data_IF_887863766809
#
_entry.id   IF_887863766809
#
_cell.length_a   1.000
_cell.length_b   1.000
_cell.length_c   1.000
_cell.angle_alpha   90.00
_cell.angle_beta   90.00
_cell.angle_gamma   90.00
#
_symmetry.space_group_name_H-M   'P 1'
#
loop_
_entity.id
_entity.type
_entity.pdbx_description
1 polymer ?
#
# COMPACT_ATOMS: atom_id res chain seq x y z
N UNK A 1 -24.02 35.51 17.84
CA UNK A 1 -22.86 34.84 19.54
C UNK A 1 -22.39 33.66 18.85
N UNK A 2 -21.16 34.14 19.25
CA UNK A 2 -20.03 32.89 18.71
C UNK A 2 -20.04 31.51 19.53
N UNK A 3 -20.59 30.47 19.15
CA UNK A 3 -20.15 29.29 20.01
C UNK A 3 -18.33 28.94 19.24
N UNK A 4 -17.81 28.75 20.41
CA UNK A 4 -16.31 28.31 20.39
C UNK A 4 -16.45 26.84 20.50
N UNK A 5 -16.53 26.01 19.89
CA UNK A 5 -16.52 24.58 19.82
C UNK A 5 -14.55 24.12 20.37
N UNK A 6 -14.61 24.31 21.84
CA UNK A 6 -13.36 23.68 22.52
C UNK A 6 -12.92 22.37 22.33
N UNK A 7 -12.39 22.03 21.65
CA UNK A 7 -11.82 20.91 21.21
C UNK A 7 -11.16 20.27 22.35
N UNK A 8 -11.65 19.87 23.33
CA UNK A 8 -11.32 18.90 24.61
C UNK A 8 -10.44 17.85 24.35
N UNK A 9 -9.41 17.53 23.95
CA UNK A 9 -8.05 17.21 23.89
C UNK A 9 -7.50 16.35 25.17
N UNK A 10 -8.22 14.99 25.20
CA UNK A 10 -8.32 13.95 26.48
C UNK A 10 -6.30 14.25 26.47
N UNK A 11 -6.09 15.12 27.42
CA UNK A 11 -4.54 15.07 28.17
C UNK A 11 -4.38 14.08 29.40
N UNK A 12 -4.42 12.84 29.14
CA UNK A 12 -4.36 12.11 30.49
C UNK A 12 -2.88 12.04 30.62
N UNK A 13 -2.71 13.28 32.05
CA UNK A 13 -2.12 12.71 33.12
C UNK A 13 -0.23 12.20 32.69
N UNK A 14 0.27 13.84 32.36
CA UNK A 14 1.73 14.04 33.08
C UNK A 14 1.56 14.04 34.59
N UNK A 15 1.91 12.59 34.93
CA UNK A 15 2.46 12.39 35.95
C UNK A 15 3.82 11.32 35.69
N UNK A 16 4.81 11.83 36.18
CA UNK A 16 5.74 11.10 36.34
C UNK A 16 5.82 10.06 35.45
N UNK A 17 6.22 9.87 33.94
CA UNK A 17 6.62 8.55 33.27
C UNK A 17 7.69 8.21 33.84
N UNK A 18 7.81 7.00 34.90
CA UNK A 18 9.15 5.89 35.12
C UNK A 18 9.44 5.32 34.11
N UNK A 19 10.46 5.90 33.99
CA UNK A 19 10.95 5.05 32.51
C UNK A 19 10.81 3.04 32.83
N UNK A 20 9.89 3.53 31.19
CA UNK A 20 8.86 2.02 31.30
C UNK A 20 10.28 1.53 30.33
N UNK A 21 10.73 1.14 30.75
CA UNK A 21 11.81 -0.15 30.20
C UNK A 21 10.78 -1.34 29.67
N UNK A 22 10.60 -0.79 28.45
CA UNK A 22 9.36 -1.56 27.78
C UNK A 22 10.33 -3.00 27.28
N UNK A 23 11.58 -3.42 27.34
CA UNK A 23 12.55 -4.20 27.00
C UNK A 23 11.91 -5.33 27.57
N UNK A 24 11.53 -5.21 29.15
CA UNK A 24 11.18 -6.69 29.84
C UNK A 24 9.97 -6.88 29.37
N UNK A 25 8.72 -6.69 29.11
CA UNK A 25 7.71 -6.75 28.43
C UNK A 25 7.91 -7.57 27.43
N UNK A 26 8.68 -6.63 26.30
CA UNK A 26 9.21 -7.04 25.44
C UNK A 26 9.68 -8.73 24.81
N UNK A 27 10.28 -9.12 25.92
CA UNK A 27 11.58 -9.69 25.87
C UNK A 27 10.62 -11.17 26.76
N UNK A 28 9.71 -10.93 27.15
CA UNK A 28 8.83 -12.26 28.07
C UNK A 28 7.68 -12.23 26.80
N UNK A 29 7.28 -10.86 25.87
CA UNK A 29 6.27 -11.77 24.56
C UNK A 29 7.13 -12.35 23.75
N UNK A 30 8.32 -12.04 23.58
CA UNK A 30 9.08 -12.67 22.44
C UNK A 30 9.31 -14.36 22.67
N UNK A 31 9.34 -14.51 23.97
CA UNK A 31 9.69 -16.03 24.55
C UNK A 31 8.38 -17.07 24.79
N UNK A 32 7.38 -15.76 24.56
CA UNK A 32 6.14 -17.05 23.61
C UNK A 32 6.11 -17.24 22.45
N UNK A 33 6.91 -17.29 21.50
CA UNK A 33 7.14 -17.23 20.18
C UNK A 33 8.41 -18.06 19.96
N UNK A 34 9.01 -19.07 20.63
CA UNK A 34 10.68 -19.31 20.68
C UNK A 34 10.76 -20.16 19.20
N UNK A 35 9.41 -20.91 18.72
CA UNK A 35 9.43 -21.78 17.64
C UNK A 35 9.64 -20.54 16.32
N UNK A 36 9.42 -19.57 16.54
CA UNK A 36 9.47 -18.40 15.11
C UNK A 36 10.82 -17.97 15.54
N UNK A 37 11.40 -18.17 15.86
CA UNK A 37 13.04 -17.86 15.92
C UNK A 37 13.51 -18.49 14.33
N UNK A 38 14.39 -17.72 13.54
CA UNK A 38 14.86 -18.01 12.21
C UNK A 38 15.94 -17.37 11.69
N UNK A 39 16.55 -18.82 12.25
CA UNK A 39 17.99 -18.90 11.92
C UNK A 39 18.62 -18.00 10.50
N UNK A 40 18.04 -17.74 9.37
CA UNK A 40 18.32 -17.09 8.39
C UNK A 40 18.32 -15.54 7.85
N UNK A 41 17.63 -14.80 9.08
CA UNK A 41 17.57 -13.74 9.71
C UNK A 41 18.67 -13.08 9.42
N UNK A 42 18.61 -11.97 8.40
CA UNK A 42 19.88 -11.03 8.65
C UNK A 42 20.66 -10.87 7.39
N UNK A 43 20.44 -12.01 6.43
CA UNK A 43 21.59 -12.66 5.35
C UNK A 43 20.86 -11.80 3.77
N UNK A 44 20.72 -10.42 4.04
CA UNK A 44 20.46 -9.69 2.89
C UNK A 44 20.90 -8.24 2.95
N UNK A 45 21.04 -7.68 2.06
CA UNK A 45 21.20 -5.83 2.38
C UNK A 45 20.17 -5.19 1.39
N UNK A 46 20.24 -3.93 1.78
CA UNK A 46 19.51 -2.95 1.03
C UNK A 46 18.04 -2.84 2.11
N UNK A 47 18.12 -3.33 3.38
CA UNK A 47 17.54 -3.66 4.77
C UNK A 47 16.72 -2.46 4.71
N UNK A 48 16.66 -1.09 4.23
CA UNK A 48 15.72 -0.04 4.42
C UNK A 48 14.35 -0.12 3.41
N UNK A 49 15.00 -1.33 2.14
CA UNK A 49 13.72 -1.61 1.65
C UNK A 49 12.59 -2.58 2.08
N UNK A 50 12.49 -2.64 3.33
CA UNK A 50 11.42 -3.54 4.07
C UNK A 50 10.81 -2.69 5.32
N UNK A 51 11.74 -1.11 5.31
CA UNK A 51 11.37 -0.26 6.09
C UNK A 51 9.84 0.54 5.67
N UNK A 52 9.16 0.41 6.12
CA UNK A 52 7.60 0.60 5.31
C UNK A 52 7.54 2.44 5.26
N UNK A 53 7.11 3.22 4.10
CA UNK A 53 6.55 3.95 4.04
C UNK A 53 5.31 4.57 5.01
N UNK A 54 5.26 5.34 5.25
CA UNK A 54 4.52 6.51 5.91
C UNK A 54 3.54 5.44 7.26
N UNK A 55 2.99 6.40 7.93
CA UNK A 55 2.52 6.04 9.57
C UNK A 55 1.37 4.79 9.09
N UNK A 56 0.43 5.21 8.33
CA UNK A 56 -0.84 4.18 8.36
C UNK A 56 -0.55 2.53 7.87
N UNK A 57 0.44 2.51 7.25
CA UNK A 57 1.18 1.10 7.24
C UNK A 57 1.78 -0.13 8.01
N UNK A 58 2.60 1.52 8.61
CA UNK A 58 3.30 0.60 9.52
C UNK A 58 2.06 0.60 11.17
N UNK A 59 0.65 1.29 11.18
CA UNK A 59 -0.11 1.18 12.52
C UNK A 59 -0.72 0.19 11.76
N UNK A 60 -0.79 -0.53 10.90
CA UNK A 60 -1.47 -1.63 10.62
C UNK A 60 -0.88 -3.17 10.15
N UNK A 61 0.23 -3.09 10.82
CA UNK A 61 1.04 -4.11 11.20
C UNK A 61 1.93 -4.56 10.07
N UNK A 62 1.83 -3.67 8.90
CA UNK A 62 2.33 -3.98 8.20
C UNK A 62 2.08 -5.06 6.87
N UNK A 63 0.46 -5.62 7.26
CA UNK A 63 -0.22 -6.22 6.75
C UNK A 63 -0.76 -5.50 5.37
N UNK A 64 -0.41 -5.12 4.29
CA UNK A 64 -0.83 -4.08 3.25
C UNK A 64 -1.22 -4.57 1.90
N UNK A 65 -0.56 -5.80 1.98
CA UNK A 65 -0.16 -6.37 0.74
C UNK A 65 -1.40 -6.21 -0.87
N UNK A 66 -3.13 -6.47 0.03
CA UNK A 66 -4.07 -6.67 -0.37
C UNK A 66 -5.11 -4.61 -0.15
N UNK A 67 -4.46 -4.72 1.09
CA UNK A 67 -5.03 -3.09 0.84
C UNK A 67 -4.72 -2.29 -0.16
N UNK A 68 -3.54 -1.81 -0.27
CA UNK A 68 -2.86 -1.18 -1.07
C UNK A 68 -4.21 0.25 -1.52
N UNK A 69 -4.37 1.09 -0.81
CA UNK A 69 -5.47 1.86 -1.66
C UNK A 69 -4.69 3.46 -1.56
N UNK A 70 -3.57 3.84 -0.74
CA UNK A 70 -2.59 4.90 -1.40
C UNK A 70 -1.57 4.35 -1.57
N UNK A 71 -1.11 5.57 -1.92
CA UNK A 71 0.57 5.76 -2.46
C UNK A 71 2.10 4.88 -1.78
N UNK A 72 1.59 3.99 -0.73
CA UNK A 72 2.19 3.70 -0.21
C UNK A 72 2.45 1.97 -0.84
N UNK A 73 1.73 1.97 -1.61
CA UNK A 73 1.80 0.67 -2.22
C UNK A 73 3.19 0.05 -3.38
N UNK A 74 3.95 1.02 -3.13
CA UNK A 74 5.34 0.72 -3.82
C UNK A 74 6.15 -0.49 -3.19
N UNK A 75 6.04 -0.33 -2.03
CA UNK A 75 6.91 -1.52 -0.60
C UNK A 75 5.86 -2.56 -0.14
N UNK A 76 4.41 -2.89 -0.99
CA UNK A 76 3.64 -3.88 -1.24
C UNK A 76 3.10 -4.38 -2.20
N UNK A 77 2.51 -3.29 -2.84
CA UNK A 77 1.97 -4.49 -4.38
C UNK A 77 1.67 -3.57 -5.44
N UNK A 78 2.65 -3.49 -6.28
CA UNK A 78 3.12 -2.73 -7.75
C UNK A 78 1.65 -2.94 -8.86
N UNK A 79 0.55 -3.61 -8.53
CA UNK A 79 -0.59 -4.20 -8.85
C UNK A 79 -1.64 -2.58 -8.81
N UNK A 80 -1.59 -1.96 -7.19
CA UNK A 80 -2.67 -1.12 -6.89
C UNK A 80 -2.55 0.33 -7.55
N UNK A 81 -1.45 0.84 -8.43
CA UNK A 81 -1.69 2.31 -8.98
C UNK A 81 -3.30 2.52 -9.83
N UNK A 82 -3.37 0.77 -10.74
CA UNK A 82 -4.26 0.98 -11.63
C UNK A 82 -5.63 0.72 -10.37
N UNK A 83 -5.84 0.94 -9.72
CA UNK A 83 -7.07 0.94 -9.10
C UNK A 83 -7.19 1.82 -7.80
N UNK A 84 -6.05 2.74 -7.69
CA UNK A 84 -6.48 3.87 -6.28
C UNK A 84 -7.22 4.96 -7.19
N UNK A 85 -8.39 5.86 -5.95
CA UNK A 85 -9.05 6.68 -6.67
C UNK A 85 -8.83 7.57 -7.36
N UNK A 86 -7.44 7.97 -6.25
CA UNK A 86 -7.05 9.77 -6.67
C UNK A 86 -5.77 9.51 -7.00
N UNK A 87 -5.32 10.32 -8.10
CA UNK A 87 -4.07 11.35 -7.84
C UNK A 87 -3.27 11.34 -6.47
N UNK A 88 -2.00 10.73 -6.04
CA UNK A 88 -1.39 11.35 -5.02
C UNK A 88 0.04 11.86 -5.24
N UNK A 89 0.26 12.99 -4.19
CA UNK A 89 1.75 13.11 -4.07
C UNK A 89 2.03 12.82 -2.48
N UNK A 90 2.87 12.21 -2.20
CA UNK A 90 3.49 11.96 -0.44
C UNK A 90 4.43 12.17 -0.46
N UNK A 91 4.62 12.45 1.29
CA UNK A 91 5.77 12.80 1.21
C UNK A 91 5.63 12.01 3.08
N UNK A 92 6.39 11.20 3.35
CA UNK A 92 6.86 10.66 4.56
C UNK A 92 8.13 10.16 5.11
N UNK A 93 7.69 10.66 6.50
CA UNK A 93 9.10 10.36 7.21
C UNK A 93 9.13 9.64 8.24
N UNK A 94 10.01 8.84 8.52
CA UNK A 94 10.32 7.47 9.44
C UNK A 94 11.55 8.21 10.34
N UNK A 95 10.89 8.14 11.87
CA UNK A 95 11.74 8.52 12.57
C UNK A 95 12.44 6.96 13.41
N UNK A 96 13.55 6.42 13.32
CA UNK A 96 13.96 5.12 14.09
C UNK A 96 15.08 5.76 15.10
N UNK A 97 16.07 3.61 15.75
CA UNK A 97 16.77 4.00 16.40
C UNK A 97 18.15 4.97 16.15
N UNK A 98 18.69 5.25 17.08
CA UNK A 98 19.99 6.28 16.52
C UNK A 98 20.00 6.83 15.66
N UNK A 99 19.01 7.87 15.38
CA UNK A 99 18.84 9.20 14.95
C UNK A 99 19.01 8.38 13.23
N UNK A 100 18.56 7.48 13.37
CA UNK A 100 18.25 6.73 11.76
C UNK A 100 17.12 7.51 11.16
N UNK A 101 16.74 7.93 10.24
CA UNK A 101 15.56 7.89 9.61
C UNK A 101 15.29 8.08 8.41
N UNK A 102 14.00 8.06 7.84
CA UNK A 102 13.71 7.01 6.47
C UNK A 102 12.57 8.69 5.68
N UNK A 103 12.94 9.37 4.61
CA UNK A 103 12.29 9.81 4.11
C UNK A 103 11.70 9.37 2.59
N UNK A 104 11.15 9.62 2.60
CA UNK A 104 10.02 8.90 1.08
C UNK A 104 8.91 10.34 0.35
N UNK A 105 9.31 10.08 -0.68
CA UNK A 105 8.75 11.36 -1.82
C UNK A 105 7.93 10.03 -2.78
N UNK A 106 6.56 10.15 -2.90
CA UNK A 106 6.20 9.13 -4.00
C UNK A 106 5.17 9.93 -4.87
N UNK A 107 4.50 9.99 -6.38
CA UNK A 107 4.09 10.45 -7.26
C UNK A 107 2.92 9.19 -7.96
N UNK A 108 1.65 8.93 -7.54
CA UNK A 108 0.95 8.34 -8.13
C UNK A 108 -0.13 8.56 -9.39
N UNK A 109 -0.45 8.03 -10.24
CA UNK A 109 -1.42 8.86 -11.37
C UNK A 109 -2.13 7.63 -12.17
N UNK A 110 -3.48 7.31 -12.24
CA UNK A 110 -4.22 6.79 -13.11
C UNK A 110 -4.64 6.89 -13.96
N UNK A 111 -4.95 6.53 -15.06
CA UNK A 111 -5.81 6.45 -16.00
C UNK A 111 -6.89 5.53 -17.07
N UNK A 112 -7.83 5.46 -16.89
CA UNK A 112 -8.76 4.43 -16.92
C UNK A 112 -7.99 3.27 -15.83
N UNK A 113 -7.90 2.35 -16.61
CA UNK A 113 -7.21 1.11 -16.08
C UNK A 113 -5.91 0.80 -15.96
N UNK A 114 -5.09 2.07 -16.42
CA UNK A 114 -3.97 1.97 -16.56
C UNK A 114 -3.18 2.83 -15.11
N UNK A 115 -2.46 1.89 -14.37
CA UNK A 115 -1.95 2.97 -13.22
C UNK A 115 -0.59 3.40 -13.41
N UNK A 116 0.07 4.52 -13.06
CA UNK A 116 1.59 4.65 -12.99
C UNK A 116 2.54 5.38 -11.94
N UNK A 117 3.61 5.34 -11.48
CA UNK A 117 3.87 6.36 -10.47
C UNK A 117 5.54 6.23 -10.65
N UNK A 118 6.28 6.66 -9.71
CA UNK A 118 7.35 7.08 -9.18
C UNK A 118 7.97 7.03 -7.50
N UNK A 119 8.55 6.27 -6.96
CA UNK A 119 9.10 6.70 -5.35
C UNK A 119 10.72 6.91 -5.51
N UNK A 120 11.50 7.63 -4.27
CA UNK A 120 12.24 7.87 -4.38
C UNK A 120 12.56 7.78 -2.56
N UNK A 121 13.14 6.92 -2.21
CA UNK A 121 13.32 7.04 -0.59
C UNK A 121 14.90 7.68 -0.20
N UNK A 122 15.51 7.76 0.70
CA UNK A 122 16.42 8.07 1.57
C UNK A 122 16.47 7.48 2.57
N UNK A 123 16.77 6.48 3.15
CA UNK A 123 17.69 6.27 4.66
C UNK A 123 18.83 6.95 4.85
N UNK A 124 19.41 7.17 5.76
CA UNK A 124 20.52 7.95 6.69
C UNK A 124 20.78 7.45 7.80
N UNK A 125 21.81 6.63 8.55
CA UNK A 125 22.43 7.00 9.51
C UNK A 125 23.43 7.30 10.09
N UNK A 126 23.37 8.66 11.08
CA UNK A 126 24.60 9.41 11.72
C UNK A 126 24.88 7.87 12.60
N UNK A 127 26.78 8.01 12.03
CA UNK A 127 27.28 7.28 13.25
C UNK A 127 29.00 7.94 12.92
N UNK A 128 29.61 7.94 14.06
CA UNK A 128 31.03 8.25 14.20
C UNK A 128 31.45 7.12 14.60
N UNK A 129 33.21 7.58 13.53
CA UNK A 129 33.85 6.81 13.69
C UNK A 129 34.77 7.15 15.21
N UNK A 130 35.04 5.21 15.85
CA UNK A 130 36.23 5.82 17.19
C UNK A 130 37.26 5.09 16.65
N UNK A 131 38.54 5.40 17.30
CA UNK A 131 40.08 4.36 17.33
C UNK A 131 39.85 4.01 17.78
N UNK A 132 41.15 2.83 18.18
CA UNK A 132 41.34 1.89 19.09
C UNK A 132 41.07 2.45 20.69
N UNK A 133 41.63 4.12 20.66
CA UNK A 133 41.65 4.06 22.14
C UNK A 133 40.34 5.08 22.53
N UNK A 134 39.37 4.77 21.84
CA UNK A 134 38.07 5.37 21.76
C UNK A 134 37.91 6.64 21.56
N UNK A 135 38.55 7.42 20.74
CA UNK A 135 38.98 8.82 20.02
C UNK A 135 37.88 8.74 18.83
N UNK A 136 37.00 9.96 18.48
CA UNK A 136 36.24 10.39 17.71
C UNK A 136 37.08 10.91 16.57
N UNK A 137 37.65 9.86 15.74
CA UNK A 137 37.88 10.49 14.45
C UNK A 137 37.59 10.52 13.38
N UNK A 138 36.30 10.12 13.14
CA UNK A 138 35.51 11.00 12.11
C UNK A 138 34.02 10.91 12.42
N UNK A 139 32.87 11.78 11.19
CA UNK A 139 32.06 11.72 11.51
C UNK A 139 31.61 11.15 10.13
N UNK A 140 30.65 10.37 9.98
CA UNK A 140 30.31 9.60 8.93
C UNK A 140 28.75 9.15 8.93
N UNK A 141 28.03 9.39 7.83
CA UNK A 141 26.91 8.85 6.88
C UNK A 141 26.99 7.64 6.44
N UNK A 142 25.85 6.54 6.70
CA UNK A 142 25.81 5.65 6.02
C UNK A 142 24.21 6.05 5.66
N UNK A 143 24.17 5.29 3.84
CA UNK A 143 23.19 6.20 3.52
C UNK A 143 22.35 5.02 2.46
N UNK A 144 21.54 4.66 2.10
CA UNK A 144 20.37 4.20 0.75
C UNK A 144 19.49 4.70 0.50
N UNK A 145 20.01 5.09 -0.64
CA UNK A 145 18.96 6.36 -2.02
C UNK A 145 17.97 5.22 -2.72
N UNK A 146 16.79 4.86 -2.97
CA UNK A 146 15.92 3.95 -3.80
C UNK A 146 15.20 4.72 -4.75
N UNK A 147 15.53 4.53 -5.70
CA UNK A 147 14.12 5.06 -6.71
C UNK A 147 13.03 3.94 -7.76
N UNK A 148 11.74 4.06 -7.36
CA UNK A 148 10.99 3.11 -7.68
C UNK A 148 10.21 3.51 -8.66
N UNK A 149 10.26 2.96 -10.28
CA UNK A 149 8.85 3.50 -11.19
C UNK A 149 8.37 1.97 -11.48
N UNK A 150 6.73 2.48 -11.30
CA UNK A 150 5.79 1.78 -11.45
C UNK A 150 5.09 1.36 -12.64
N UNK A 151 4.75 0.49 -13.07
CA UNK A 151 3.44 0.55 -13.53
C UNK A 151 2.19 -0.56 -13.47
N UNK A 152 0.81 -0.76 -13.79
CA UNK A 152 -0.12 -1.73 -13.56
C UNK A 152 -0.85 -1.51 -14.52
N UNK A 153 -2.29 -2.81 -14.86
CA UNK A 153 -3.18 -2.50 -15.48
C UNK A 153 -4.27 -3.53 -14.58
N UNK A 154 -5.29 -3.07 -15.25
CA UNK A 154 -7.06 -3.80 -14.57
C UNK A 154 -7.36 -4.34 -15.52
N UNK A 155 -7.46 -5.84 -15.78
CA UNK A 155 -8.06 -6.68 -16.79
C UNK A 155 -9.73 -6.48 -16.08
N UNK A 156 -11.10 -7.69 -17.23
CA UNK A 156 -11.81 -7.33 -16.74
C UNK A 156 -12.44 -6.65 -15.85
N UNK A 157 -12.20 -5.38 -15.72
CA UNK A 157 -13.06 -4.41 -14.88
C UNK A 157 -14.48 -4.52 -15.49
N UNK A 158 -15.14 -4.42 -13.95
CA UNK A 158 -16.90 -4.57 -14.44
C UNK A 158 -17.17 -3.73 -13.12
N UNK A 159 -18.95 -3.58 -13.55
CA UNK A 159 -19.66 -3.23 -12.20
C UNK A 159 -19.79 -4.40 -11.20
N UNK A 160 -19.79 -5.50 -11.55
CA UNK A 160 -20.02 -6.55 -10.87
C UNK A 160 -18.48 -7.71 -9.91
N UNK A 161 -17.28 -7.66 -11.02
CA UNK A 161 -16.24 -7.69 -10.71
C UNK A 161 -15.25 -6.67 -11.22
N UNK A 162 -14.80 -6.14 -10.34
CA UNK A 162 -14.00 -5.32 -10.29
C UNK A 162 -12.69 -5.37 -10.97
N UNK A 163 -12.18 -6.86 -11.40
CA UNK A 163 -11.29 -6.93 -12.24
C UNK A 163 -9.78 -7.53 -11.10
N UNK A 164 -9.32 -8.17 -12.51
CA UNK A 164 -8.10 -8.64 -11.49
C UNK A 164 -6.65 -7.47 -12.39
N UNK A 165 -6.14 -6.84 -10.82
CA UNK A 165 -5.12 -5.88 -11.28
C UNK A 165 -3.65 -6.70 -11.10
N UNK A 166 -3.17 -6.00 -12.21
CA UNK A 166 -1.50 -6.68 -12.19
C UNK A 166 -0.68 -5.39 -12.02
N UNK A 167 0.28 -6.24 -11.88
CA UNK A 167 1.96 -4.77 -11.92
C UNK A 167 3.02 -5.08 -11.61
N UNK A 168 3.94 -4.40 -12.17
CA UNK A 168 5.33 -4.49 -11.58
C UNK A 168 5.93 -3.11 -11.50
N UNK A 169 7.15 -3.08 -10.56
CA UNK A 169 7.83 -2.24 -10.11
C UNK A 169 9.39 -2.40 -10.72
N UNK A 170 10.15 -1.64 -11.00
CA UNK A 170 11.29 -1.61 -11.14
C UNK A 170 12.29 -0.48 -10.46
N UNK A 171 13.46 -1.13 -9.72
CA UNK A 171 13.96 -0.51 -8.12
C UNK A 171 15.51 -0.62 -8.88
N UNK A 172 15.82 0.81 -8.57
CA UNK A 172 17.40 0.98 -8.44
C UNK A 172 17.75 1.48 -7.12
N UNK A 173 18.51 0.97 -6.20
CA UNK A 173 18.98 1.43 -4.80
C UNK A 173 20.80 1.24 -4.59
N UNK A 174 20.97 2.83 -4.41
CA UNK A 174 22.46 2.57 -4.02
C UNK A 174 22.33 3.05 -2.50
N UNK A 175 23.76 2.00 -1.90
CA UNK A 175 23.88 2.30 -0.31
C UNK A 175 25.41 2.82 -0.65
N UNK A 176 25.23 4.03 0.30
CA UNK A 176 26.57 4.66 0.22
C UNK A 176 27.58 4.54 1.68
N UNK A 177 28.70 3.96 1.60
CA UNK A 177 29.27 4.12 2.66
C UNK A 177 30.49 4.79 2.94
N UNK A 178 30.87 5.45 4.00
CA UNK A 178 31.50 6.60 3.82
C UNK A 178 33.46 6.40 3.97
N UNK A 179 34.21 6.84 3.33
CA UNK A 179 35.75 6.61 3.74
C UNK A 179 35.87 6.31 5.40
N UNK A 180 36.76 5.40 5.59
CA UNK A 180 37.16 5.22 6.88
C UNK A 180 38.80 5.50 7.01
N UNK A 181 38.49 5.27 8.11
CA UNK A 181 40.58 5.85 8.89
C UNK A 181 41.17 4.75 9.21
N UNK A 182 42.24 4.46 8.99
CA UNK A 182 43.22 3.68 9.41
C UNK A 182 43.59 3.43 10.58
N UNK A 183 43.13 2.36 11.47
CA UNK A 183 43.66 2.02 12.88
C UNK A 183 45.62 2.59 13.40
N UNK A 184 45.99 2.50 12.32
CA UNK A 184 47.01 2.85 13.30
C UNK A 184 47.74 4.79 12.68
N UNK A 185 46.97 5.61 12.45
CA UNK A 185 47.33 6.51 11.89
C UNK A 185 46.45 8.01 12.12
N UNK A 186 44.94 6.87 11.90
CA UNK A 186 44.11 7.74 11.95
C UNK A 186 43.95 8.58 11.02
N UNK A 187 44.76 8.17 9.82
CA UNK A 187 44.66 9.01 8.35
C UNK A 187 42.75 8.29 7.34
N UNK A 188 42.40 9.30 6.83
CA UNK A 188 41.01 8.55 6.03
C UNK A 188 41.84 7.76 4.69
N UNK A 189 41.59 6.27 4.60
CA UNK A 189 41.84 5.68 3.62
C UNK A 189 41.04 5.89 2.11
N UNK A 190 40.89 6.42 1.75
CA UNK A 190 40.68 7.22 0.01
C UNK A 190 39.97 6.51 -0.44
N UNK A 191 38.53 5.84 -0.74
CA UNK A 191 37.98 4.92 -1.57
C UNK A 191 37.54 3.64 -0.92
N UNK A 192 37.73 3.86 0.04
CA UNK A 192 37.55 2.63 1.17
C UNK A 192 35.94 2.24 1.32
N UNK A 193 35.38 3.86 1.27
CA UNK A 193 33.73 3.96 1.42
C UNK A 193 33.61 3.53 0.09
N UNK A 194 33.43 3.44 -1.15
CA UNK A 194 33.53 3.69 -2.69
C UNK A 194 33.32 2.00 -2.56
N UNK A 195 34.66 1.40 -2.11
CA UNK A 195 34.64 -0.01 -2.04
C UNK A 195 33.22 -0.82 -1.76
N UNK A 196 32.87 -0.61 -0.33
CA UNK A 196 31.97 -1.32 0.47
C UNK A 196 30.53 -0.43 -0.37
N UNK A 197 30.60 0.44 -1.03
CA UNK A 197 29.09 0.91 -1.40
C UNK A 197 28.82 -0.01 -2.20
N UNK A 198 27.19 -0.08 -2.54
CA UNK A 198 26.60 -1.07 -3.65
C UNK A 198 25.77 -0.34 -4.25
N UNK A 199 25.35 -1.08 -5.48
CA UNK A 199 24.01 -0.76 -6.45
C UNK A 199 23.26 -1.90 -6.36
N UNK A 200 22.18 -1.55 -6.20
CA UNK A 200 20.73 -2.61 -6.19
C UNK A 200 19.92 -2.52 -7.20
N UNK A 201 19.80 -3.78 -8.19
CA UNK A 201 18.64 -3.56 -8.99
C UNK A 201 17.83 -4.97 -8.73
N UNK A 202 16.44 -4.23 -8.69
CA UNK A 202 15.62 -5.10 -8.07
C UNK A 202 14.04 -5.01 -8.74
N UNK A 203 13.22 -5.98 -9.04
CA UNK A 203 11.95 -6.11 -9.44
C UNK A 203 10.84 -6.63 -8.52
N UNK A 204 9.83 -5.82 -8.58
CA UNK A 204 8.22 -6.31 -7.81
C UNK A 204 7.68 -6.58 -9.27
N UNK A 205 6.97 -7.64 -8.85
CA UNK A 205 5.63 -8.30 -9.56
C UNK A 205 4.11 -8.40 -8.50
N UNK A 206 3.26 -8.09 -8.58
CA UNK A 206 1.97 -8.10 -8.12
C UNK A 206 0.48 -7.98 -8.36
N UNK A 207 -0.38 -8.77 -7.63
CA UNK A 207 -1.95 -9.27 -8.43
C UNK A 207 -2.72 -8.75 -7.56
N UNK A 208 -4.05 -8.21 -7.38
CA UNK A 208 -4.69 -7.98 -7.18
C UNK A 208 -5.73 -8.09 -7.63
N UNK A 209 -6.95 -9.42 -6.33
CA UNK A 209 -8.00 -9.36 -7.12
C UNK A 209 -9.41 -8.59 -6.06
N UNK A 210 -10.43 -8.34 -6.79
CA UNK A 210 -11.34 -7.37 -5.56
C UNK A 210 -12.63 -7.65 -6.22
N UNK A 211 -13.02 -8.17 -5.12
CA UNK A 211 -15.04 -8.85 -4.77
C UNK A 211 -15.76 -7.76 -3.86
N UNK A 212 -16.59 -8.63 -4.19
CA UNK A 212 -17.88 -8.33 -3.13
C UNK A 212 -18.45 -9.60 -2.40
N UNK A 213 -18.34 -9.94 -1.22
CA UNK A 213 -18.37 -11.03 -0.04
C UNK A 213 -19.20 -10.47 1.08
N UNK A 214 -20.11 -10.88 1.48
CA UNK A 214 -21.28 -10.56 3.07
C UNK A 214 -20.92 -9.33 3.12
N UNK A 215 -21.12 -8.26 2.09
CA UNK A 215 -21.37 -6.45 2.33
C UNK A 215 -22.58 -6.18 3.03
N UNK A 216 -22.75 -5.93 4.01
CA UNK A 216 -23.68 -5.36 4.75
C UNK A 216 -24.04 -3.45 4.42
N UNK A 217 -23.41 -3.22 3.45
CA UNK A 217 -23.56 -1.26 3.21
C UNK A 217 -23.26 -1.31 1.66
N UNK A 218 -24.57 -0.27 1.31
CA UNK A 218 -24.37 0.43 -0.16
C UNK A 218 -22.99 0.92 -0.42
N UNK A 219 -22.54 0.71 -1.27
CA UNK A 219 -21.12 0.99 -1.41
C UNK A 219 -20.78 0.73 -2.37
N UNK A 220 -20.14 1.24 -4.02
CA UNK A 220 -19.75 0.28 -5.31
C UNK A 220 -18.46 -0.23 -5.21
N UNK A 221 -17.95 -0.03 -3.86
CA UNK A 221 -16.06 -0.51 -3.77
C UNK A 221 -16.42 -1.28 -3.12
N UNK A 222 -15.39 -2.31 -3.81
CA UNK A 222 -15.17 -3.56 -3.32
C UNK A 222 -14.56 -4.05 -1.76
N UNK A 223 -15.63 -4.64 -1.08
CA UNK A 223 -15.38 -4.77 0.26
C UNK A 223 -14.24 -5.68 0.85
N UNK A 224 -14.09 -6.98 -0.53
CA UNK A 224 -12.49 -7.81 -0.16
C UNK A 224 -11.88 -8.07 -1.33
N UNK A 225 -10.84 -7.68 -0.87
CA UNK A 225 -9.55 -7.70 -2.08
C UNK A 225 -8.32 -9.56 -1.52
N UNK A 226 -8.03 -9.65 -2.73
CA UNK A 226 -6.98 -10.57 -2.24
C UNK A 226 -5.75 -10.56 -3.14
N UNK A 227 -4.72 -10.90 -2.59
CA UNK A 227 -3.52 -10.33 -3.53
C UNK A 227 -2.38 -11.51 -3.22
N UNK A 228 -1.27 -11.09 -4.22
CA UNK A 228 0.00 -12.57 -3.97
C UNK A 228 0.95 -11.03 -4.68
N UNK A 229 2.14 -11.27 -3.99
CA UNK A 229 3.62 -10.31 -4.25
C UNK A 229 4.50 -11.17 -4.57
N UNK A 230 5.19 -10.33 -5.19
CA UNK A 230 6.67 -11.20 -4.99
C UNK A 230 7.43 -9.39 -5.29
N UNK A 231 8.37 -8.94 -3.53
CA UNK A 231 8.64 -7.86 -3.44
C UNK A 231 10.64 -8.29 -3.63
N UNK A 232 11.13 -6.89 -4.42
CA UNK A 232 12.28 -6.95 -4.35
C UNK A 232 13.69 -8.03 -4.54
N UNK A 233 12.80 -8.73 -5.37
CA UNK A 233 13.50 -9.82 -6.42
C UNK A 233 14.82 -9.12 -7.25
N UNK A 234 16.13 -9.19 -7.08
CA UNK A 234 17.10 -8.84 -7.75
C UNK A 234 18.16 -9.32 -7.57
N UNK A 235 19.48 -8.48 -7.94
CA UNK A 235 21.46 -8.59 -7.53
C UNK A 235 21.55 -7.35 -7.46
N UNK A 236 22.68 -7.23 -6.49
CA UNK A 236 23.39 -6.69 -5.52
C UNK A 236 25.06 -6.25 -6.00
N UNK A 237 25.56 -5.37 -6.39
CA UNK A 237 26.73 -5.43 -6.70
C UNK A 237 27.29 -4.49 -5.90
N UNK A 238 28.71 -4.76 -5.64
CA UNK A 238 29.43 -4.21 -4.51
C UNK A 238 31.03 -4.03 -5.30
N UNK A 239 31.94 -3.20 -4.23
CA UNK A 239 33.26 -3.35 -4.77
C UNK A 239 33.67 -2.42 -5.79
N UNK A 240 32.92 -1.20 -5.99
CA UNK A 240 33.59 -0.18 -7.00
C UNK A 240 34.75 0.10 -6.16
N UNK A 241 35.65 0.90 -7.44
CA UNK A 241 36.98 1.47 -7.07
C UNK A 241 38.28 0.26 -7.15
N UNK A 242 37.57 -0.83 -6.85
CA UNK A 242 38.90 -2.12 -6.45
C UNK A 242 38.19 -2.91 -7.88
N UNK A 243 37.23 -4.22 -7.10
CA UNK A 243 36.81 -5.53 -8.35
C UNK A 243 35.56 -5.74 -7.84
N UNK A 244 34.80 -5.25 -9.04
CA UNK A 244 33.17 -5.15 -8.71
C UNK A 244 33.09 -6.76 -8.79
N UNK A 245 32.03 -6.61 -7.76
CA UNK A 245 31.31 -8.25 -7.46
C UNK A 245 30.08 -8.99 -7.04
N UNK A 246 29.58 -9.46 -7.10
CA UNK A 246 28.01 -9.87 -6.50
C UNK A 246 28.08 -9.34 -4.77
N UNK A 247 27.32 -8.67 -4.20
CA UNK A 247 27.21 -8.32 -2.76
C UNK A 247 26.20 -9.42 -2.61
N UNK A 248 26.00 -9.28 -1.39
CA UNK A 248 24.77 -10.49 -0.36
C UNK A 248 23.39 -10.19 -1.16
N UNK A 249 22.08 -10.90 -1.03
CA UNK A 249 21.15 -11.06 -1.79
C UNK A 249 20.52 -9.78 -1.24
N UNK A 250 19.24 -9.33 -2.28
CA UNK A 250 18.39 -8.16 -2.26
C UNK A 250 17.38 -8.62 -0.92
N UNK A 251 16.76 -7.81 -0.28
CA UNK A 251 15.33 -8.60 0.74
C UNK A 251 14.30 -8.83 0.34
N UNK A 252 14.49 -9.85 -0.47
CA UNK A 252 13.18 -10.79 -1.48
C UNK A 252 12.36 -11.07 -0.63
N UNK A 253 10.85 -10.67 -1.33
CA UNK A 253 10.12 -11.34 -0.05
C UNK A 253 8.58 -12.04 -1.10
N UNK A 254 7.76 -13.12 -0.77
CA UNK A 254 6.22 -13.38 -1.06
C UNK A 254 5.60 -13.01 -0.16
N UNK A 255 4.61 -12.47 -0.74
CA UNK A 255 3.30 -11.98 0.22
C UNK A 255 2.02 -12.67 -0.31
N UNK A 256 0.91 -13.05 0.72
CA UNK A 256 0.09 -13.32 0.08
C UNK A 256 -1.01 -12.58 1.08
N UNK A 257 -2.00 -11.66 0.71
CA UNK A 257 -2.49 -10.80 1.37
C UNK A 257 -4.07 -11.04 1.27
N UNK A 258 -5.20 -10.31 2.41
CA UNK A 258 -6.31 -10.29 2.57
C UNK A 258 -7.03 -8.92 3.50
N UNK A 259 -7.74 -8.06 2.39
CA UNK A 259 -8.27 -7.12 3.04
C UNK A 259 -9.98 -7.08 3.10
N UNK A 260 -10.62 -7.22 4.05
CA UNK A 260 -12.15 -7.10 4.20
C UNK A 260 -12.18 -5.96 4.72
N UNK A 261 -13.73 -5.55 4.50
CA UNK A 261 -14.79 -4.54 4.91
C UNK A 261 -16.06 -4.94 5.20
N UNK A 262 -15.83 -5.52 6.28
CA UNK A 262 -17.74 -5.93 6.88
C UNK A 262 -18.23 -4.65 6.31
N UNK A 263 -18.10 -3.79 6.98
CA UNK A 263 -18.89 -2.59 7.38
C UNK A 263 -17.84 -1.29 6.90
N UNK A 264 -18.46 -0.33 6.60
CA UNK A 264 -18.39 1.00 5.69
C UNK A 264 -16.86 1.71 6.76
N UNK A 265 -17.73 1.62 7.96
CA UNK A 265 -16.07 2.21 9.08
C UNK A 265 -15.30 1.47 9.61
N UNK A 266 -15.51 -0.27 9.57
CA UNK A 266 -14.33 -1.18 10.11
C UNK A 266 -13.58 -1.79 8.51
N UNK A 267 -12.26 -1.54 8.36
CA UNK A 267 -11.50 -2.75 7.62
C UNK A 267 -10.83 -3.52 8.26
N UNK A 268 -10.06 -4.85 7.70
CA UNK A 268 -9.29 -5.53 8.83
C UNK A 268 -8.71 -5.93 7.35
N UNK A 269 -7.03 -6.12 7.76
CA UNK A 269 -6.44 -6.72 6.81
C UNK A 269 -5.43 -7.90 7.58
N UNK A 270 -4.82 -8.68 6.52
CA UNK A 270 -3.97 -9.66 6.96
C UNK A 270 -2.82 -10.33 5.96
N UNK A 271 -1.87 -10.30 6.66
CA UNK A 271 -0.85 -10.88 5.15
C UNK A 271 0.19 -11.99 5.94
N UNK A 272 0.01 -13.06 5.35
CA UNK A 272 1.36 -14.14 5.24
C UNK A 272 2.61 -13.93 4.12
N UNK A 273 3.80 -13.93 4.94
CA UNK A 273 5.11 -13.46 4.01
C UNK A 273 6.10 -14.44 4.11
N UNK A 274 6.89 -14.53 3.34
CA UNK A 274 8.37 -15.13 3.58
C UNK A 274 8.86 -14.56 2.76
N UNK A 275 10.42 -14.63 3.61
CA UNK A 275 11.66 -13.75 3.40
C UNK A 275 12.26 -15.13 2.26
N UNK A 276 12.95 -14.37 0.99
CA UNK A 276 13.53 -15.62 0.25
C UNK A 276 14.90 -15.14 -0.25
N UNK A 277 16.35 -16.01 0.59
CA UNK A 277 17.04 -15.95 -0.27
C UNK A 277 17.31 -16.44 -1.39
N UNK A 278 17.99 -15.52 -2.75
CA UNK A 278 18.35 -15.95 -4.10
C UNK A 278 19.08 -16.70 -4.66
N UNK A 279 20.27 -16.37 -3.31
CA UNK A 279 21.66 -17.82 -4.04
C UNK A 279 20.85 -19.17 -3.20
N UNK A 280 20.13 -19.32 -1.92
CA UNK A 280 20.23 -20.57 -1.59
C UNK A 280 18.26 -20.44 -1.10
N UNK A 281 17.49 -21.21 -2.07
CA UNK A 281 16.13 -21.07 -1.52
C UNK A 281 15.97 -21.69 -0.57
N UNK A 282 16.68 -22.73 -0.06
CA UNK A 282 16.58 -24.12 1.54
C UNK A 282 16.73 -23.14 2.27
N UNK A 283 17.54 -22.13 2.30
CA UNK A 283 18.18 -21.44 3.93
C UNK A 283 17.23 -20.29 3.59
N UNK A 284 15.44 -20.17 2.76
CA UNK A 284 14.81 -19.03 2.83
C UNK A 284 14.29 -18.80 4.40
N UNK A 285 13.97 -17.83 4.63
CA UNK A 285 13.49 -17.16 6.12
C UNK A 285 12.00 -18.29 6.33
N UNK A 286 11.33 -18.12 7.53
CA UNK A 286 10.14 -18.74 8.10
C UNK A 286 8.96 -17.59 7.60
N UNK A 287 7.81 -18.43 7.55
CA UNK A 287 6.64 -17.50 7.49
C UNK A 287 6.71 -17.02 8.68
N UNK A 288 6.16 -15.60 8.00
CA UNK A 288 5.52 -14.59 9.16
C UNK A 288 4.33 -14.26 8.79
N UNK A 289 3.73 -13.31 9.77
CA UNK A 289 2.35 -12.86 9.55
C UNK A 289 2.04 -11.90 10.28
N UNK A 290 0.95 -10.64 9.75
CA UNK A 290 0.57 -9.72 10.02
C UNK A 290 -0.48 -9.31 10.21
N UNK A 291 -1.33 -8.82 10.93
CA UNK A 291 -2.87 -8.41 10.55
C UNK A 291 -2.84 -6.70 11.30
N UNK A 292 -3.66 -6.30 10.81
CA UNK A 292 -4.13 -4.56 11.15
C UNK A 292 -5.84 -4.90 11.20
N UNK A 293 -6.55 -3.38 11.87
CA UNK A 293 -7.61 -3.22 11.94
C UNK A 293 -7.85 -1.63 11.81
N UNK A 294 -8.57 -1.22 10.58
CA UNK A 294 -8.45 0.25 11.14
C UNK A 294 -10.63 0.42 11.34
N UNK A 295 -10.56 1.60 12.54
CA UNK A 295 -11.92 1.68 12.52
C UNK A 295 -12.03 3.36 12.06
N UNK A 296 -12.84 3.86 11.48
CA UNK A 296 -13.32 5.30 10.85
C UNK A 296 -14.50 5.57 12.10
N UNK A 297 -14.00 6.63 12.90
CA UNK A 297 -14.49 6.85 14.05
C UNK A 297 -15.49 8.18 13.31
N UNK A 298 -15.26 9.20 12.39
CA UNK A 298 -15.81 9.61 11.83
C UNK A 298 -15.10 10.03 10.05
N UNK A 299 -15.50 10.58 9.46
CA UNK A 299 -15.67 10.76 8.20
C UNK A 299 -13.72 11.28 8.13
N UNK A 300 -13.37 11.91 8.60
CA UNK A 300 -12.29 12.69 9.03
C UNK A 300 -11.11 12.41 9.98
N UNK A 301 -11.51 11.23 10.53
CA UNK A 301 -10.68 10.52 11.47
C UNK A 301 -10.53 9.23 11.55
N UNK A 302 -9.56 8.66 11.37
CA UNK A 302 -9.52 6.56 11.66
C UNK A 302 -8.11 6.44 13.02
N UNK A 303 -8.93 5.47 13.47
CA UNK A 303 -8.02 4.86 14.39
C UNK A 303 -7.33 3.09 13.93
N UNK A 304 -6.07 3.45 13.81
CA UNK A 304 -5.43 2.03 13.55
C UNK A 304 -4.88 1.28 14.71
N UNK A 305 -4.69 -0.14 14.63
CA UNK A 305 -4.07 -1.05 15.39
C UNK A 305 -3.88 -2.35 14.60
N UNK A 306 -2.40 -2.55 14.76
CA UNK A 306 -1.57 -3.55 13.98
C UNK A 306 -0.50 -4.62 14.64
N UNK A 307 -0.67 -5.73 14.29
CA UNK A 307 0.31 -6.82 15.07
C UNK A 307 1.11 -7.45 13.44
N UNK A 308 2.19 -7.92 13.95
CA UNK A 308 2.85 -8.28 12.88
C UNK A 308 3.83 -9.56 13.81
N UNK A 309 3.87 -10.80 13.42
CA UNK A 309 5.08 -11.79 14.43
C UNK A 309 5.68 -12.03 12.83
N UNK A 310 7.31 -11.70 13.31
CA UNK A 310 7.98 -12.11 12.68
C UNK A 310 9.49 -12.31 12.89
N UNK A 311 9.65 -13.59 12.92
CA UNK A 311 11.08 -13.91 14.09
C UNK A 311 10.24 -14.45 15.50
N UNK A 312 10.90 -13.82 16.41
CA UNK A 312 10.73 -14.01 17.69
C UNK A 312 10.53 -12.73 18.12
N UNK A 313 10.50 -12.11 16.74
CA UNK A 313 10.06 -10.12 17.55
C UNK A 313 8.61 -9.75 17.00
N UNK A 314 7.88 -9.98 18.15
CA UNK A 314 6.38 -9.17 18.22
C UNK A 314 6.21 -8.11 18.35
N UNK A 315 5.15 -7.24 16.76
CA UNK A 315 5.52 -6.14 17.11
C UNK A 315 4.05 -5.43 17.14
N UNK A 316 3.81 -4.40 18.14
CA UNK A 316 2.39 -3.98 18.16
C UNK A 316 2.48 -2.80 17.49
N UNK A 317 1.91 -2.47 16.67
CA UNK A 317 1.56 -0.83 16.61
C UNK A 317 0.37 0.06 16.40
N UNK A 318 0.22 1.01 16.51
CA UNK A 318 -1.01 2.17 17.00
C UNK A 318 -0.94 3.20 16.44
N UNK A 319 -1.79 4.06 15.39
CA UNK A 319 -1.33 4.98 14.45
C UNK A 319 -3.37 5.58 14.65
N UNK A 320 -2.88 6.82 13.95
CA UNK A 320 -4.33 7.74 13.67
C UNK A 320 -3.91 8.39 11.93
N UNK A 321 -5.31 8.25 11.45
CA UNK A 321 -5.28 9.00 9.90
C UNK A 321 -6.34 10.33 9.92
N UNK A 322 -6.09 11.45 9.59
CA UNK A 322 -6.34 12.80 9.94
C UNK A 322 -6.90 13.10 7.95
N UNK A 323 -8.03 12.97 7.76
CA UNK A 323 -8.74 13.59 6.90
C UNK A 323 -8.90 15.41 6.65
N UNK A 324 -8.18 16.57 6.27
CA UNK A 324 -8.30 17.72 5.83
C UNK A 324 -8.19 18.30 4.70
N UNK A 325 -9.40 18.59 3.85
CA UNK A 325 -10.00 18.56 2.80
C UNK A 325 -9.51 17.83 1.65
N UNK A 326 -7.99 18.11 1.45
CA UNK A 326 -7.49 17.24 0.29
C UNK A 326 -6.11 16.71 0.70
N UNK A 327 -5.27 16.58 2.10
CA UNK A 327 -4.58 16.23 2.10
C UNK A 327 -4.61 15.14 3.64
N UNK A 328 -4.55 14.24 3.36
CA UNK A 328 -4.41 13.07 4.61
C UNK A 328 -3.08 13.06 4.79
N UNK A 329 -3.24 12.51 6.66
CA UNK A 329 -2.09 12.80 7.24
C UNK A 329 -2.44 11.39 7.94
N UNK A 330 -0.92 10.72 8.35
CA UNK A 330 -0.98 9.39 9.39
C UNK A 330 0.14 9.81 10.21
N UNK A 331 -0.24 9.32 11.39
CA UNK A 331 0.76 9.19 12.54
C UNK A 331 0.92 7.97 12.84
N UNK A 332 1.71 7.32 13.22
CA UNK A 332 2.07 5.97 13.91
C UNK A 332 3.68 5.81 14.84
N UNK A 333 3.18 4.86 16.04
CA UNK A 333 4.13 4.79 16.75
C UNK A 333 4.20 2.60 16.86
N UNK A 334 5.26 2.30 16.40
CA UNK A 334 5.68 0.96 16.65
C UNK A 334 6.28 0.43 18.20
N UNK A 335 6.10 -0.78 18.44
CA UNK A 335 6.25 -0.92 19.38
C UNK A 335 6.69 -2.52 19.69
N UNK A 336 8.50 -2.69 19.23
CA UNK A 336 8.98 -4.09 19.11
C UNK A 336 10.27 -3.88 20.14
N UNK A 337 10.82 -4.71 20.09
CA UNK A 337 12.04 -5.55 21.00
C UNK A 337 13.43 -4.07 20.95
N UNK A 338 13.18 -3.08 19.33
CA UNK A 338 13.58 -1.88 19.53
C UNK A 338 12.97 -0.47 20.21
N UNK A 339 12.04 -0.74 20.82
CA UNK A 339 11.68 0.36 20.93
C UNK A 339 11.75 0.93 22.34
N UNK A 340 12.34 2.51 22.18
CA UNK A 340 12.59 2.98 23.23
C UNK A 340 11.66 4.16 23.47
N UNK A 341 10.76 4.68 25.10
CA UNK A 341 10.61 5.76 25.55
C UNK A 341 11.01 7.05 25.92
N UNK A 342 12.70 6.80 25.87
CA UNK A 342 13.71 7.75 26.17
C UNK A 342 14.63 7.47 25.22
N UNK A 343 15.20 8.14 24.31
CA UNK A 343 14.52 8.97 23.36
C UNK A 343 13.37 7.78 23.03
N UNK A 344 11.98 8.74 22.61
CA UNK A 344 10.76 8.10 21.85
C UNK A 344 11.86 7.71 20.49
N UNK A 345 11.39 6.67 19.80
CA UNK A 345 11.36 6.45 18.44
C UNK A 345 10.63 5.38 17.82
N UNK A 346 11.08 4.93 16.76
CA UNK A 346 9.89 4.23 15.97
C UNK A 346 8.56 4.94 15.43
N UNK A 347 8.31 6.61 15.01
CA UNK A 347 7.35 7.20 14.92
C UNK A 347 7.75 7.34 13.52
N UNK A 348 6.32 7.14 13.00
CA UNK A 348 6.19 7.45 11.27
C UNK A 348 5.09 8.34 11.29
N UNK A 349 5.08 9.11 10.23
CA UNK A 349 4.84 10.17 9.45
C UNK A 349 4.26 10.33 8.37
N UNK A 350 3.27 10.29 7.58
CA UNK A 350 2.86 10.90 6.46
C UNK A 350 2.02 12.16 6.13
N UNK A 351 2.38 12.89 5.21
CA UNK A 351 1.27 13.64 4.40
C UNK A 351 0.70 13.32 3.16
N UNK A 352 -0.22 12.89 2.49
CA UNK A 352 -0.94 12.54 1.23
C UNK A 352 -2.00 14.10 0.65
N UNK A 353 -1.28 14.39 -0.14
CA UNK A 353 -2.06 15.21 -1.17
C UNK A 353 -2.54 14.35 -2.41
N UNK A 354 -4.39 14.71 -2.59
CA UNK A 354 -5.04 14.23 -2.86
C UNK A 354 -5.10 15.08 -4.34
N UNK A 355 -4.80 14.97 -5.37
CA UNK A 355 -4.94 16.02 -6.67
C UNK A 355 -6.23 15.86 -7.63
N UNK A 356 -6.40 14.49 -7.35
CA UNK A 356 -8.17 14.06 -7.69
C UNK A 356 -7.99 12.91 -8.59
N UNK A 357 -8.97 12.87 -9.27
CA UNK A 357 -9.81 11.12 -9.85
C UNK A 357 -9.64 11.24 -11.69
N UNK A 358 -9.22 12.58 -11.93
CA UNK A 358 -9.97 12.93 -13.63
C UNK A 358 -11.06 12.77 -13.89
N UNK A 359 -11.93 13.26 -13.18
CA UNK A 359 -12.79 13.41 -13.45
C UNK A 359 -13.80 11.39 -13.48
N UNK A 360 -13.17 10.63 -13.11
CA UNK A 360 -14.02 9.62 -13.10
C UNK A 360 -14.95 9.14 -11.77
N UNK A 361 -15.05 9.96 -10.58
CA UNK A 361 -16.40 10.20 -9.81
C UNK A 361 -17.30 10.58 -10.71
N UNK A 362 -17.28 11.77 -11.50
CA UNK A 362 -18.23 12.73 -12.08
C UNK A 362 -18.88 11.63 -13.45
N UNK A 363 -17.72 10.91 -14.01
CA UNK A 363 -18.22 10.03 -15.42
C UNK A 363 -19.26 9.03 -14.92
N UNK A 364 -18.72 8.34 -13.98
CA UNK A 364 -19.52 7.76 -12.83
C UNK A 364 -20.89 7.93 -13.00
N UNK A 365 -21.32 8.70 -12.37
CA UNK A 365 -22.10 9.66 -11.74
C UNK A 365 -23.03 9.89 -12.88
N UNK A 366 -22.69 10.33 -13.96
CA UNK A 366 -23.11 10.25 -15.39
C UNK A 366 -23.62 8.75 -16.01
N UNK A 367 -22.91 7.86 -15.87
CA UNK A 367 -23.41 6.60 -16.02
C UNK A 367 -24.50 5.63 -15.50
N UNK A 368 -24.49 6.29 -13.96
CA UNK A 368 -25.72 5.94 -12.99
C UNK A 368 -26.78 6.90 -13.07
N UNK A 369 -26.78 8.31 -13.88
CA UNK A 369 -27.87 8.93 -14.07
C UNK A 369 -28.42 7.93 -15.13
N UNK A 370 -27.44 7.67 -16.53
CA UNK A 370 -28.35 7.40 -17.96
C UNK A 370 -28.95 5.84 -17.11
N UNK A 371 -28.35 5.17 -16.68
CA UNK A 371 -29.12 3.83 -15.94
C UNK A 371 -30.59 4.15 -15.48
N UNK A 372 -30.57 5.20 -14.77
CA UNK A 372 -31.65 5.69 -13.64
C UNK A 372 -33.06 6.04 -14.64
N UNK A 373 -32.49 6.87 -15.59
CA UNK A 373 -33.30 7.43 -16.79
C UNK A 373 -33.63 6.32 -17.91
N UNK A 374 -32.77 5.30 -17.85
CA UNK A 374 -33.10 4.18 -18.81
C UNK A 374 -34.30 3.73 -18.00
N UNK A 375 -34.26 3.10 -16.33
CA UNK A 375 -35.41 2.10 -16.05
C UNK A 375 -36.56 3.40 -15.95
N UNK A 376 -36.45 4.51 -15.60
CA UNK A 376 -37.97 5.67 -15.73
C UNK A 376 -38.75 5.30 -17.10
N UNK A 377 -38.26 5.31 -18.14
CA UNK A 377 -38.61 4.95 -19.22
C UNK A 377 -39.39 3.61 -19.55
N UNK A 378 -38.51 2.66 -18.93
CA UNK A 378 -38.72 1.62 -18.87
C UNK A 378 -40.28 1.11 -18.06
N UNK A 379 -40.01 1.72 -17.03
CA UNK A 379 -40.92 1.88 -16.12
C UNK A 379 -42.52 2.49 -16.76
N UNK A 380 -42.27 3.36 -17.53
CA UNK A 380 -43.36 4.32 -18.30
C UNK A 380 -44.08 3.03 -19.82
N UNK A 381 -43.06 2.48 -20.23
CA UNK A 381 -43.63 1.39 -21.21
C UNK A 381 -43.13 2.26 -22.46
N UNK A 382 -41.92 2.96 -22.24
CA UNK A 382 -41.11 3.57 -23.43
C UNK A 382 -39.88 3.13 -23.41
N UNK A 383 -40.31 1.72 -24.26
CA UNK A 383 -39.19 0.79 -24.15
C UNK A 383 -38.04 0.96 -24.99
N UNK A 384 -38.44 1.75 -26.18
CA UNK A 384 -37.13 2.18 -26.95
C UNK A 384 -36.23 3.08 -26.86
N UNK A 385 -36.91 4.17 -26.04
CA UNK A 385 -36.16 5.28 -25.03
C UNK A 385 -35.47 4.52 -24.29
N UNK A 386 -36.05 3.30 -23.17
CA UNK A 386 -34.87 2.75 -22.37
C UNK A 386 -33.83 2.16 -23.29
N UNK A 387 -33.89 1.42 -23.75
CA UNK A 387 -32.81 0.76 -24.64
C UNK A 387 -31.68 1.72 -25.09
N UNK A 388 -32.06 2.60 -25.89
CA UNK A 388 -30.91 4.16 -26.10
C UNK A 388 -30.38 4.88 -24.75
N UNK A 389 -30.94 5.03 -23.57
CA UNK A 389 -30.79 5.06 -22.56
C UNK A 389 -29.34 4.36 -22.03
N UNK A 390 -29.63 3.05 -22.17
CA UNK A 390 -28.58 2.09 -21.39
C UNK A 390 -27.86 1.81 -22.29
N UNK A 391 -27.87 2.21 -23.57
CA UNK A 391 -26.65 2.31 -24.41
C UNK A 391 -25.88 3.06 -24.57
N UNK A 392 -26.19 4.16 -24.13
CA UNK A 392 -25.65 5.44 -24.15
C UNK A 392 -24.59 5.11 -22.28
N UNK A 393 -25.25 4.80 -21.48
CA UNK A 393 -24.75 4.75 -20.70
C UNK A 393 -23.40 3.55 -20.47
N UNK A 394 -23.87 2.05 -20.91
CA UNK A 394 -22.97 1.10 -21.75
C UNK A 394 -21.39 1.55 -22.09
N UNK A 395 -21.50 2.86 -23.55
CA UNK A 395 -21.08 3.21 -24.51
C UNK A 395 -19.93 4.10 -23.14
N UNK A 396 -20.76 5.02 -22.30
CA UNK A 396 -20.03 5.91 -21.94
C UNK A 396 -19.22 5.43 -20.60
N UNK A 397 -19.33 4.02 -20.05
CA UNK A 397 -19.08 3.36 -19.09
C UNK A 397 -17.72 2.77 -19.62
N UNK A 398 -17.69 2.00 -20.68
CA UNK A 398 -16.76 1.26 -21.61
C UNK A 398 -15.17 2.69 -21.96
N UNK A 399 -15.79 3.72 -22.05
CA UNK A 399 -15.53 5.06 -22.45
C UNK A 399 -14.30 5.75 -21.26
N UNK A 400 -12.92 6.90 -21.44
CA UNK A 400 -11.81 7.12 -20.65
C UNK A 400 -13.15 7.97 -19.87
N UNK A 401 -13.09 8.38 -18.45
CA UNK A 401 -11.79 7.93 -17.74
C UNK A 401 -12.03 6.41 -17.37
N UNK A 402 -13.13 5.48 -17.43
CA UNK A 402 -14.04 4.64 -16.94
C UNK A 402 -13.19 3.25 -17.23
N UNK A 403 -13.23 2.88 -18.67
CA UNK A 403 -12.65 1.81 -19.26
C UNK A 403 -13.51 0.78 -18.78
N UNK A 404 -14.54 0.64 -18.11
CA UNK A 404 -15.31 -0.55 -17.58
C UNK A 404 -16.72 -1.22 -18.17
N UNK A 405 -16.56 -2.42 -17.81
CA UNK A 405 -18.21 -2.97 -18.26
C UNK A 405 -19.64 -2.60 -17.03
N UNK A 406 -20.38 -2.33 -17.82
CA UNK A 406 -21.53 -1.73 -17.02
C UNK A 406 -22.74 -2.57 -17.04
N UNK A 407 -22.57 -3.89 -16.52
CA UNK A 407 -23.22 -5.20 -16.22
C UNK A 407 -24.80 -4.92 -16.48
N UNK A 408 -25.47 -3.65 -14.88
CA UNK A 408 -26.61 -3.64 -15.04
C UNK A 408 -27.41 -3.06 -16.03
N UNK A 409 -26.78 -1.65 -16.37
CA UNK A 409 -27.20 -1.73 -18.12
C UNK A 409 -27.47 -2.64 -19.22
N UNK A 410 -26.71 -3.33 -19.67
CA UNK A 410 -25.97 -4.88 -20.67
C UNK A 410 -27.30 -5.45 -20.38
N UNK A 411 -27.78 -5.91 -19.02
CA UNK A 411 -28.72 -6.53 -18.28
C UNK A 411 -30.30 -6.44 -18.72
N UNK A 412 -30.16 -5.01 -18.61
CA UNK A 412 -31.43 -4.02 -18.44
C UNK A 412 -31.71 -4.35 -20.03
N UNK A 413 -30.82 -3.59 -20.90
CA UNK A 413 -31.33 -3.44 -22.22
C UNK A 413 -31.41 -4.89 -22.87
N UNK A 414 -30.71 -6.27 -22.41
CA UNK A 414 -31.15 -7.10 -23.05
C UNK A 414 -32.20 -7.61 -22.96
N UNK A 415 -32.81 -7.45 -21.69
CA UNK A 415 -34.22 -7.98 -21.11
C UNK A 415 -35.16 -6.82 -21.90
N UNK A 416 -35.10 -5.51 -22.15
CA UNK A 416 -35.85 -5.06 -22.93
C UNK A 416 -36.46 -5.14 -24.47
N UNK A 417 -34.94 -5.25 -25.22
CA UNK A 417 -34.82 -6.29 -26.04
C UNK A 417 -35.80 -7.31 -26.16
N UNK A 418 -35.46 -8.76 -25.27
CA UNK A 418 -36.21 -9.57 -25.47
C UNK A 418 -37.55 -9.33 -25.40
N UNK A 419 -38.17 -8.03 -24.77
CA UNK A 419 -39.86 -8.16 -24.04
C UNK A 419 -40.19 -7.13 -25.32
N UNK A 420 -39.70 -6.55 -26.25
CA UNK A 420 -40.18 -6.08 -27.54
C UNK A 420 -40.25 -7.08 -28.68
N UNK A 421 -39.33 -7.77 -28.48
CA UNK A 421 -39.37 -9.04 -29.79
C UNK A 421 -40.53 -10.08 -29.68
N UNK A 422 -40.74 -9.96 -28.04
CA UNK A 422 -41.97 -10.92 -27.81
C UNK A 422 -43.37 -10.13 -27.94
N UNK A 423 -43.20 -8.84 -27.40
CA UNK A 423 -44.53 -7.75 -28.15
C UNK A 423 -44.87 -8.10 -29.25
N UNK A 424 -44.10 -7.93 -29.99
CA UNK A 424 -43.90 -7.68 -31.77
C UNK A 424 -44.48 -9.04 -32.65
N UNK A 425 -43.95 -10.29 -31.89
CA UNK A 425 -44.53 -11.43 -32.43
C UNK A 425 -46.38 -11.74 -31.68
N UNK A 426 -46.47 -10.96 -30.45
CA UNK A 426 -47.93 -11.29 -30.37
C UNK A 426 -48.55 -10.29 -31.09
N UNK A 427 -47.99 -9.02 -31.36
CA UNK A 427 -48.99 -8.22 -32.49
C UNK A 427 -49.46 -8.77 -34.14
N UNK A 428 -48.50 -9.38 -34.22
CA UNK A 428 -47.93 -10.19 -35.71
C UNK A 428 -49.12 -11.25 -35.46
N UNK A 429 -49.00 -12.54 -34.53
CA UNK A 429 -50.07 -13.50 -34.04
C UNK A 429 -51.28 -12.74 -34.27
N UNK A 430 -52.12 -11.60 -33.26
CA UNK A 430 -53.19 -10.98 -32.85
C UNK A 430 -54.07 -10.29 -34.18
N UNK A 431 -52.64 -9.92 -35.44
CA UNK A 431 -53.43 -9.13 -36.77
C UNK A 431 -53.76 -10.31 -37.53
N UNK A 432 -52.93 -11.60 -37.58
CA UNK A 432 -53.34 -12.87 -38.25
C UNK A 432 -54.41 -13.76 -37.84
N UNK A 433 -55.05 -13.41 -36.22
CA UNK A 433 -56.53 -13.97 -36.20
C UNK A 433 -57.63 -12.97 -36.50
N UNK A 434 -56.93 -11.52 -37.29
CA UNK A 434 -58.64 -10.83 -37.16
C UNK A 434 -58.79 -10.34 -38.56
N UNK A 435 -57.87 -10.85 -39.80
CA UNK A 435 -57.90 -11.50 -41.12
C UNK A 435 -58.21 -12.68 -41.49
N UNK A 436 -58.42 -13.40 -40.41
CA UNK A 436 -59.15 -14.75 -40.80
C UNK A 436 -60.96 -14.42 -40.13
#
# INVERSE_FOLDING_TARGET
MKKIFSVSIFFIFLTQVQALDLTYAQSTLADIFPSSIDPNEGNTVFRSMNIPCGGRTEALGTAFSALCDDSTFFDYNPAASAILEQTEVSLSHNAWIADSALETLALTRRNGNTGYGAQLKCFYVPFSEYNLYGDRVAASYYSETSATFNLSHTFLAGYNFKGISTGANFKLAWRSIPDYTDNRDDSIISGSGLEQSALGIMGDLGAIACFNALKFYQDRDPNLKVALTLNNFGASLTGFGSSIKKDDDTPARISAGLSYRPFARLLITSELRKHVLLSDFSSSGKISFATGIEAKVTPVFAFQCGFLLQGANPRFSLGSEFDIKRIKMDVAYTLDLTSSANPVNHISLSAKMQLGDRGRKATMAQVDQLYLEGLQFYAEGYYNEAIMRWEEAIKKAASQPLCMKFEPAIQARDAALNFNKQKSKLEDMYKVTLED
#
